data_IF_495076418018
#
_entry.id   IF_495076418018
#
_cell.length_a   1.000
_cell.length_b   1.000
_cell.length_c   1.000
_cell.angle_alpha   90.00
_cell.angle_beta   90.00
_cell.angle_gamma   90.00
#
_symmetry.space_group_name_H-M   'P 1'
#
loop_
_entity.id
_entity.type
_entity.pdbx_description
1 polymer ?
#
# COMPACT_ATOMS: atom_id res chain seq x y z
N UNK A 1 -33.69 -31.25 80.85
CA UNK A 1 -32.50 -32.32 80.02
C UNK A 1 -32.90 -31.81 78.40
N UNK A 2 -34.04 -31.47 78.16
CA UNK A 2 -34.71 -31.50 76.31
C UNK A 2 -34.75 -30.00 75.96
N UNK A 3 -34.29 -29.30 76.60
CA UNK A 3 -34.51 -27.72 76.12
C UNK A 3 -32.84 -27.98 75.98
N UNK A 4 -31.94 -28.07 76.12
CA UNK A 4 -30.16 -28.08 75.96
C UNK A 4 -30.03 -28.76 74.59
N UNK A 5 -30.87 -29.97 74.49
CA UNK A 5 -30.57 -30.65 72.84
C UNK A 5 -30.65 -30.14 71.86
N UNK A 6 -32.06 -28.44 72.15
CA UNK A 6 -32.68 -28.22 70.95
C UNK A 6 -32.07 -26.74 70.50
N UNK A 7 -31.33 -26.04 71.59
CA UNK A 7 -30.48 -25.39 71.31
C UNK A 7 -29.04 -25.90 70.74
N UNK A 8 -28.52 -27.23 70.62
CA UNK A 8 -27.35 -27.41 70.16
C UNK A 8 -27.40 -27.55 68.61
N UNK A 9 -28.76 -28.69 68.36
CA UNK A 9 -29.30 -29.03 66.97
C UNK A 9 -29.45 -28.00 66.26
N UNK A 10 -29.81 -26.39 67.03
CA UNK A 10 -29.91 -25.12 66.57
C UNK A 10 -28.99 -24.56 65.73
N UNK A 11 -27.70 -24.89 66.83
CA UNK A 11 -26.48 -24.00 66.37
C UNK A 11 -25.84 -25.12 65.30
N UNK A 12 -25.71 -26.33 65.71
CA UNK A 12 -25.11 -27.29 63.94
C UNK A 12 -25.80 -27.39 62.77
N UNK A 13 -27.24 -27.02 62.89
CA UNK A 13 -27.61 -26.87 61.46
C UNK A 13 -27.09 -25.58 61.21
N UNK A 14 -27.35 -24.19 61.82
CA UNK A 14 -26.48 -22.94 61.71
C UNK A 14 -24.92 -23.23 61.18
N UNK A 15 -24.14 -24.12 61.46
CA UNK A 15 -22.95 -24.25 61.38
C UNK A 15 -22.58 -25.05 59.40
N UNK A 16 -23.55 -25.75 59.54
CA UNK A 16 -23.95 -26.67 58.32
C UNK A 16 -24.46 -25.86 57.54
N UNK A 17 -25.04 -24.90 57.58
CA UNK A 17 -25.84 -23.91 56.69
C UNK A 17 -24.62 -22.46 56.17
N UNK A 18 -24.08 -22.72 57.06
CA UNK A 18 -23.14 -21.67 56.44
C UNK A 18 -22.24 -22.26 55.83
N UNK A 19 -21.65 -23.39 56.37
CA UNK A 19 -20.44 -24.37 55.74
C UNK A 19 -20.88 -24.47 54.18
N UNK A 20 -22.32 -24.77 53.93
CA UNK A 20 -23.01 -24.82 53.12
C UNK A 20 -22.80 -23.83 51.30
N UNK A 21 -23.13 -22.53 52.26
CA UNK A 21 -23.04 -20.97 51.42
C UNK A 21 -21.60 -20.84 51.26
N UNK A 22 -20.82 -20.98 52.28
CA UNK A 22 -19.36 -20.82 52.01
C UNK A 22 -18.86 -21.70 50.87
N UNK A 23 -19.07 -22.52 50.49
CA UNK A 23 -18.84 -23.54 49.37
C UNK A 23 -19.81 -23.09 47.85
N UNK A 24 -21.24 -22.70 48.46
CA UNK A 24 -21.49 -22.33 47.17
C UNK A 24 -20.80 -20.93 46.46
N UNK A 25 -20.36 -19.88 47.41
CA UNK A 25 -19.62 -18.73 47.26
C UNK A 25 -18.16 -19.31 46.72
N UNK A 26 -18.05 -19.90 47.38
CA UNK A 26 -16.49 -20.38 46.49
C UNK A 26 -16.68 -20.92 45.47
N UNK A 27 -17.12 -21.98 44.93
CA UNK A 27 -17.81 -22.37 43.16
C UNK A 27 -18.06 -20.80 42.40
N UNK A 28 -18.83 -20.11 42.91
CA UNK A 28 -19.15 -18.90 42.09
C UNK A 28 -17.59 -17.72 41.59
N UNK A 29 -16.65 -18.08 42.26
CA UNK A 29 -15.08 -17.44 42.18
C UNK A 29 -14.70 -18.36 41.44
N UNK A 30 -14.58 -19.39 40.46
CA UNK A 30 -13.82 -20.17 39.74
C UNK A 30 -14.48 -20.15 37.95
N UNK A 31 -15.34 -19.39 37.93
CA UNK A 31 -16.23 -19.25 36.68
C UNK A 31 -16.12 -17.84 36.37
N UNK A 32 -15.80 -17.41 36.44
CA UNK A 32 -14.90 -16.06 35.65
C UNK A 32 -13.22 -15.98 35.42
N UNK A 33 -13.16 -16.62 34.96
CA UNK A 33 -11.75 -16.59 33.51
C UNK A 33 -10.96 -17.44 32.93
N UNK A 34 -12.19 -17.53 31.59
CA UNK A 34 -11.86 -18.23 30.65
C UNK A 34 -12.20 -17.12 29.28
N UNK A 35 -11.71 -15.78 29.49
CA UNK A 35 -11.03 -15.23 28.35
C UNK A 35 -9.97 -15.98 27.49
N UNK A 36 -11.26 -17.17 26.77
CA UNK A 36 -11.25 -17.63 25.56
C UNK A 36 -11.32 -16.68 24.55
N UNK A 37 -10.77 -15.46 24.44
CA UNK A 37 -10.56 -14.82 23.13
C UNK A 37 -10.96 -16.01 22.04
N UNK A 38 -12.13 -15.89 21.52
CA UNK A 38 -12.10 -17.57 20.42
C UNK A 38 -11.22 -16.89 19.14
N UNK A 39 -10.24 -17.35 19.49
CA UNK A 39 -8.97 -17.22 18.42
C UNK A 39 -8.99 -18.26 17.11
N UNK A 40 -10.28 -18.67 17.19
CA UNK A 40 -10.81 -19.27 15.78
C UNK A 40 -11.65 -18.72 14.90
N UNK A 41 -11.53 -16.55 15.17
CA UNK A 41 -12.23 -16.12 14.47
C UNK A 41 -11.75 -14.73 14.14
N UNK A 42 -10.46 -14.27 14.54
CA UNK A 42 -9.25 -13.15 14.20
C UNK A 42 -8.84 -13.35 13.21
N UNK A 43 -8.98 -12.29 12.67
CA UNK A 43 -8.50 -12.12 11.11
C UNK A 43 -6.89 -11.11 11.50
N UNK A 44 -6.44 -12.19 10.86
CA UNK A 44 -4.70 -11.53 10.65
C UNK A 44 -5.24 -9.78 10.45
N UNK A 45 -4.22 -8.90 10.88
CA UNK A 45 -4.20 -7.64 10.81
C UNK A 45 -3.16 -7.63 9.76
N UNK A 46 -3.16 -6.63 8.79
CA UNK A 46 -2.40 -6.48 7.64
C UNK A 46 -2.11 -5.18 7.42
N UNK A 47 -1.02 -4.67 7.85
CA UNK A 47 -0.38 -3.29 7.32
C UNK A 47 0.19 -3.53 5.48
N UNK A 48 -0.25 -2.48 5.24
CA UNK A 48 0.88 -2.06 3.94
C UNK A 48 1.01 -0.46 3.76
N UNK A 49 1.91 0.05 3.05
CA UNK A 49 2.25 1.24 2.63
C UNK A 49 1.37 1.78 2.03
N UNK A 50 0.96 1.71 0.51
CA UNK A 50 0.37 2.12 -0.12
C UNK A 50 -1.30 1.43 -0.26
N UNK A 51 -2.16 2.38 -0.88
CA UNK A 51 -3.48 2.17 -1.34
C UNK A 51 -3.40 1.27 -2.29
N UNK A 52 -2.73 0.80 -3.44
CA UNK A 52 -2.34 -0.04 -4.35
C UNK A 52 -2.47 -1.39 -3.77
N UNK A 53 -1.26 -1.42 -2.94
CA UNK A 53 -1.25 -2.93 -2.19
C UNK A 53 -2.50 -3.46 -1.10
N UNK A 54 -3.43 -2.44 -0.70
CA UNK A 54 -4.60 -2.16 -0.44
C UNK A 54 -5.49 -2.98 -0.58
N UNK A 55 -5.32 -2.80 -2.25
CA UNK A 55 -6.13 -3.56 -3.00
C UNK A 55 -5.64 -5.21 -3.49
N UNK A 56 -4.23 -5.05 -3.72
CA UNK A 56 -3.94 -6.46 -3.94
C UNK A 56 -3.99 -6.82 -3.16
N UNK A 57 -4.26 -6.69 -1.28
CA UNK A 57 -4.15 -7.47 0.01
C UNK A 57 -5.54 -7.43 0.28
N UNK A 58 -6.04 -7.35 -0.24
CA UNK A 58 -7.94 -7.26 -0.23
C UNK A 58 -8.67 -8.41 -0.85
N UNK A 59 -7.96 -7.89 -2.12
CA UNK A 59 -8.18 -9.08 -3.22
C UNK A 59 -7.90 -10.75 -3.21
N UNK A 60 -6.93 -10.34 -2.73
CA UNK A 60 -6.56 -12.11 -1.98
C UNK A 60 -6.88 -12.41 -0.75
N UNK A 61 -6.68 -11.63 0.19
CA UNK A 61 -7.06 -11.95 1.58
C UNK A 61 -8.91 -11.88 1.63
N UNK A 62 -9.67 -11.14 0.96
CA UNK A 62 -10.93 -10.86 1.24
C UNK A 62 -11.76 -10.28 2.38
N UNK A 63 -12.27 -11.62 2.93
CA UNK A 63 -13.00 -11.29 4.32
C UNK A 63 -12.27 -11.85 5.48
N UNK A 64 -10.48 -12.02 5.47
CA UNK A 64 -10.18 -13.17 5.67
C UNK A 64 -9.33 -12.15 6.62
N UNK A 65 -8.92 -11.12 6.26
CA UNK A 65 -7.87 -10.21 6.35
C UNK A 65 -8.72 -8.41 7.24
N UNK A 66 -7.49 -8.18 8.00
CA UNK A 66 -8.06 -6.69 7.93
C UNK A 66 -6.81 -5.72 7.45
N UNK A 67 -6.97 -4.89 6.67
CA UNK A 67 -5.98 -4.25 6.11
C UNK A 67 -5.66 -3.00 6.86
N UNK A 68 -4.75 -2.11 7.36
CA UNK A 68 -4.45 -1.07 7.60
C UNK A 68 -3.50 -0.43 6.34
N UNK A 69 -3.49 0.71 5.71
CA UNK A 69 -2.72 1.68 5.47
C UNK A 69 -1.95 2.52 5.39
N UNK A 70 -0.66 2.61 5.53
CA UNK A 70 0.16 3.93 6.01
C UNK A 70 -0.51 4.80 5.43
N UNK A 71 0.02 5.20 4.30
CA UNK A 71 -0.20 6.93 3.65
C UNK A 71 -1.83 6.41 2.89
N UNK A 72 -2.13 7.61 3.63
CA UNK A 72 -3.99 7.60 3.28
C UNK A 72 -4.08 8.34 2.00
N UNK A 73 -5.31 8.25 1.82
CA UNK A 73 -5.68 8.92 0.16
C UNK A 73 -5.37 10.33 0.29
N UNK A 74 -4.49 11.20 -0.90
CA UNK A 74 -4.44 12.36 -0.88
C UNK A 74 -3.02 12.74 -0.24
N UNK A 75 -2.54 11.66 0.22
CA UNK A 75 -0.99 12.17 1.43
C UNK A 75 0.00 12.26 0.23
N UNK A 76 1.09 13.02 0.02
CA UNK A 76 2.43 12.68 -0.14
C UNK A 76 3.24 12.41 0.51
N UNK A 77 3.53 10.72 -0.56
CA UNK A 77 4.48 9.04 0.28
C UNK A 77 5.57 9.93 0.63
N UNK A 78 6.31 11.03 -0.03
CA UNK A 78 7.45 11.22 0.49
C UNK A 78 7.67 11.76 1.59
N UNK A 79 6.66 12.47 2.02
CA UNK A 79 6.36 13.14 3.19
C UNK A 79 5.57 13.01 4.52
N UNK A 80 4.99 11.93 3.99
CA UNK A 80 4.07 11.42 5.04
C UNK A 80 4.60 11.02 6.41
N UNK A 81 4.09 10.98 7.42
CA UNK A 81 4.48 10.70 8.76
C UNK A 81 3.36 10.06 9.57
N UNK A 82 3.38 8.69 10.22
CA UNK A 82 2.53 7.60 10.62
C UNK A 82 1.72 8.25 11.74
N UNK A 83 0.29 8.53 11.78
CA UNK A 83 -0.31 8.48 12.87
C UNK A 83 -0.29 8.35 14.23
N UNK A 84 -1.24 8.56 15.28
CA UNK A 84 -0.67 7.24 16.94
C UNK A 84 -1.83 6.38 16.60
N UNK A 85 -2.80 6.13 16.04
CA UNK A 85 -3.90 5.11 15.38
C UNK A 85 -3.57 4.20 14.51
N UNK A 86 -2.73 4.58 13.36
CA UNK A 86 -1.68 3.65 12.61
C UNK A 86 -0.78 2.63 13.15
N UNK A 87 0.11 3.51 14.15
CA UNK A 87 1.28 2.67 15.07
C UNK A 87 0.45 1.97 16.22
N UNK A 88 -0.79 2.25 16.52
CA UNK A 88 -1.32 0.87 17.15
C UNK A 88 -1.86 -0.16 16.43
N UNK A 89 -2.50 0.15 15.59
CA UNK A 89 -2.53 -1.18 14.47
C UNK A 89 -1.37 -1.77 13.97
N UNK A 90 -0.49 -1.38 13.65
CA UNK A 90 1.00 -1.77 12.95
C UNK A 90 1.19 -2.91 14.91
N UNK A 91 1.48 -2.25 15.90
CA UNK A 91 1.51 -3.21 16.86
C UNK A 91 0.74 -4.16 16.56
N UNK A 92 0.03 -4.53 16.43
CA UNK A 92 -1.01 -5.80 16.62
C UNK A 92 -1.46 -6.63 15.37
N UNK A 93 -0.60 -5.84 14.42
CA UNK A 93 -0.25 -6.46 12.96
C UNK A 93 0.42 -7.72 12.97
N UNK A 94 0.02 -8.91 12.20
CA UNK A 94 0.77 -10.46 12.10
C UNK A 94 1.72 -9.54 10.91
N UNK A 95 1.40 -8.80 9.93
CA UNK A 95 1.90 -9.05 8.42
C UNK A 95 2.28 -7.10 8.26
N UNK A 96 3.13 -7.13 7.40
CA UNK A 96 3.68 -5.56 6.81
C UNK A 96 3.97 -5.86 5.53
N UNK A 97 3.35 -5.47 4.71
CA UNK A 97 4.19 -5.73 3.31
C UNK A 97 4.60 -4.23 2.73
N UNK A 98 5.68 -4.34 2.64
CA UNK A 98 6.72 -2.59 2.12
C UNK A 98 6.55 -2.93 0.87
N UNK A 99 6.39 -1.89 0.47
CA UNK A 99 6.94 -1.82 -1.18
C UNK A 99 8.57 -2.27 -1.77
N UNK A 100 9.18 -2.14 -0.48
CA UNK A 100 10.61 -2.69 -1.45
C UNK A 100 11.41 -1.72 -2.31
N UNK A 101 11.17 -1.02 -2.91
CA UNK A 101 12.00 -0.05 -3.94
C UNK A 101 12.17 0.99 -3.53
N UNK A 102 12.12 1.39 -2.20
CA UNK A 102 13.40 2.47 -1.72
C UNK A 102 12.40 3.95 -1.73
N UNK A 103 10.97 3.40 -1.30
CA UNK A 103 9.94 4.92 -1.32
C UNK A 103 10.52 5.41 -0.11
N UNK A 104 10.63 7.31 0.21
CA UNK A 104 11.18 7.49 0.71
C UNK A 104 10.23 7.67 2.14
N UNK A 105 9.11 7.40 2.64
CA UNK A 105 8.28 6.55 3.13
C UNK A 105 9.05 5.70 4.25
N UNK A 106 9.15 4.72 3.85
CA UNK A 106 10.14 3.60 4.26
C UNK A 106 11.18 3.63 4.25
N UNK A 107 12.04 4.32 4.08
CA UNK A 107 13.12 4.43 4.43
C UNK A 107 13.58 5.43 5.37
N UNK A 108 12.37 6.30 5.74
CA UNK A 108 12.54 6.88 6.85
C UNK A 108 11.74 6.22 8.35
N UNK A 109 11.24 5.45 8.37
CA UNK A 109 10.19 5.03 8.75
C UNK A 109 10.48 3.51 9.18
N UNK A 110 10.76 2.71 8.29
CA UNK A 110 10.75 1.19 8.05
C UNK A 110 11.20 0.69 9.45
N UNK A 111 12.51 1.19 10.43
CA UNK A 111 13.31 0.56 11.23
C UNK A 111 12.21 0.53 12.61
N UNK A 112 11.74 1.73 12.55
CA UNK A 112 11.00 2.42 14.26
C UNK A 112 9.59 1.26 13.96
N UNK A 113 9.37 1.16 12.36
CA UNK A 113 7.94 0.33 12.50
C UNK A 113 7.89 -1.20 12.62
N UNK A 114 9.06 -2.00 12.65
CA UNK A 114 10.19 -3.47 13.04
C UNK A 114 10.00 -2.92 14.43
N UNK A 115 10.71 -2.07 14.77
CA UNK A 115 10.77 -2.40 15.98
C UNK A 115 9.57 -2.05 17.08
N UNK A 116 8.81 -1.33 16.65
CA UNK A 116 7.39 -1.36 17.54
C UNK A 116 6.25 -3.05 17.69
N UNK A 117 6.91 -3.73 16.26
CA UNK A 117 6.18 -5.00 16.71
C UNK A 117 7.24 -5.96 15.73
N UNK A 118 8.05 -6.77 16.82
CA UNK A 118 9.46 -7.40 16.08
C UNK A 118 8.74 -9.16 15.96
N UNK A 119 7.44 -9.39 16.03
CA UNK A 119 7.01 -10.70 15.65
C UNK A 119 6.37 -10.25 14.45
N UNK A 120 5.90 -9.10 14.35
CA UNK A 120 5.05 -9.00 12.67
C UNK A 120 5.57 -9.33 11.81
N UNK A 121 5.50 -10.46 10.77
CA UNK A 121 6.41 -10.70 9.50
C UNK A 121 6.28 -9.37 8.48
N UNK A 122 7.47 -9.03 8.08
CA UNK A 122 7.85 -7.95 6.86
C UNK A 122 8.32 -8.99 5.89
N UNK A 123 6.80 -8.92 4.73
CA UNK A 123 6.97 -9.11 3.24
C UNK A 123 7.66 -8.13 2.56
N UNK A 124 8.82 -7.87 1.67
CA UNK A 124 9.01 -7.30 0.31
C UNK A 124 8.55 -7.61 -0.81
N UNK A 125 7.65 -6.69 -0.72
CA UNK A 125 6.92 -7.04 -2.48
C UNK A 125 7.69 -6.45 -3.33
N UNK A 126 9.13 -6.17 -3.64
CA UNK A 126 9.78 -6.25 -4.58
C UNK A 126 10.72 -6.95 -5.06
N UNK A 127 10.83 -8.17 -4.22
CA UNK A 127 11.20 -9.41 -4.27
C UNK A 127 11.33 -9.78 -5.97
N UNK A 128 12.03 -10.26 -6.25
CA UNK A 128 12.22 -10.53 -7.65
C UNK A 128 12.03 -9.29 -9.01
N UNK A 129 11.81 -8.85 -8.14
CA UNK A 129 11.42 -7.53 -9.44
C UNK A 129 12.58 -7.00 -9.56
N UNK A 130 13.21 -6.63 -11.24
CA UNK A 130 14.32 -5.51 -11.53
C UNK A 130 14.07 -3.93 -11.51
N UNK A 131 14.75 -3.16 -10.61
CA UNK A 131 14.72 -1.92 -10.57
C UNK A 131 15.35 -1.55 -11.39
N UNK A 132 14.58 -0.23 -11.86
CA UNK A 132 14.83 0.67 -12.58
C UNK A 132 15.57 2.03 -12.56
N UNK A 133 16.79 2.71 -13.22
CA UNK A 133 17.02 3.77 -12.75
C UNK A 133 16.19 4.85 -13.00
N UNK A 134 15.64 6.33 -12.25
CA UNK A 134 15.23 7.29 -11.72
C UNK A 134 15.48 8.18 -13.60
N UNK A 135 14.62 8.42 -14.35
CA UNK A 135 14.43 8.87 -15.37
C UNK A 135 14.62 10.25 -14.82
N UNK A 136 16.06 10.58 -14.84
CA UNK A 136 16.65 12.01 -14.60
C UNK A 136 16.16 12.83 -16.17
N UNK A 137 16.21 14.18 -15.99
CA UNK A 137 16.06 15.12 -16.81
C UNK A 137 17.15 15.90 -17.75
N UNK A 138 18.37 15.17 -16.57
CA UNK A 138 19.72 15.98 -17.94
C UNK A 138 20.53 14.84 -17.00
N UNK A 139 21.86 14.18 -18.40
CA UNK A 139 22.98 13.77 -18.50
C UNK A 139 23.61 14.37 -16.95
N UNK A 140 23.99 14.48 -15.69
CA UNK A 140 25.24 14.17 -14.73
C UNK A 140 26.22 13.11 -15.32
N UNK A 141 27.00 13.51 -15.87
CA UNK A 141 28.15 12.53 -15.57
C UNK A 141 28.77 12.64 -14.03
N UNK A 142 28.16 11.53 -13.17
CA UNK A 142 29.24 11.45 -11.82
C UNK A 142 28.76 10.01 -11.69
N UNK A 143 30.14 8.96 -11.94
CA UNK A 143 30.35 7.93 -11.55
C UNK A 143 30.17 7.34 -10.06
N UNK A 144 29.25 6.96 -9.22
CA UNK A 144 28.95 6.96 -7.67
C UNK A 144 28.08 5.82 -8.24
N UNK A 145 29.08 5.32 -6.61
CA UNK A 145 28.58 3.61 -6.02
C UNK A 145 26.76 3.61 -5.93
N UNK A 146 26.57 2.59 -7.03
CA UNK A 146 24.75 2.59 -7.07
C UNK A 146 24.06 1.37 -5.73
N UNK A 147 24.21 2.12 -4.49
CA UNK A 147 23.05 1.75 -3.28
C UNK A 147 21.65 2.18 -3.58
N UNK A 148 20.70 1.44 -4.18
CA UNK A 148 19.23 2.00 -4.29
C UNK A 148 19.11 3.89 -3.96
N UNK A 149 20.46 4.42 -3.75
CA UNK A 149 19.56 5.71 -4.42
C UNK A 149 19.97 6.00 -5.69
N UNK A 150 19.04 7.02 -6.27
CA UNK A 150 18.88 7.05 -7.81
C UNK A 150 17.78 5.93 -8.63
N UNK A 151 17.28 4.79 -7.95
CA UNK A 151 16.37 4.15 -8.27
C UNK A 151 15.09 4.23 -8.67
N UNK A 152 14.00 4.00 -9.37
CA UNK A 152 12.59 4.45 -9.56
C UNK A 152 11.79 3.39 -8.55
N UNK A 153 11.09 4.24 -7.37
CA UNK A 153 10.32 3.76 -6.08
C UNK A 153 9.11 3.15 -6.91
N UNK A 154 8.65 3.40 -7.96
CA UNK A 154 7.27 3.20 -8.27
C UNK A 154 6.85 1.80 -9.17
N UNK A 155 7.55 0.92 -8.39
CA UNK A 155 7.32 -0.58 -9.19
C UNK A 155 5.58 -0.66 -9.40
N UNK A 156 4.65 -0.47 -8.50
CA UNK A 156 3.72 -0.68 -8.80
C UNK A 156 2.89 0.10 -10.30
N UNK A 157 3.59 0.53 -10.66
CA UNK A 157 3.25 1.28 -12.03
C UNK A 157 3.24 0.63 -13.22
N UNK A 158 4.54 -0.35 -12.98
CA UNK A 158 3.81 -1.79 -14.04
C UNK A 158 2.98 -2.74 -13.57
N UNK A 159 2.01 -3.34 -14.74
CA UNK A 159 0.71 -4.12 -14.13
C UNK A 159 2.22 -5.60 -14.03
N UNK A 160 2.59 -5.64 -14.40
CA UNK A 160 3.66 -7.05 -14.45
C UNK A 160 4.38 -6.71 -12.61
N UNK A 161 4.74 -6.24 -12.45
CA UNK A 161 5.33 -5.84 -11.51
C UNK A 161 4.20 -6.02 -10.02
N UNK A 162 2.92 -5.77 -10.41
CA UNK A 162 2.06 -5.67 -9.51
C UNK A 162 1.46 -7.22 -9.05
N UNK A 163 1.37 -7.62 -10.27
CA UNK A 163 1.85 -9.23 -10.35
C UNK A 163 2.95 -10.30 -9.42
N UNK A 164 3.88 -9.76 -9.55
CA UNK A 164 5.44 -10.10 -8.24
C UNK A 164 4.87 -9.88 -7.21
N UNK A 165 4.45 -8.14 -6.93
CA UNK A 165 3.70 -7.49 -5.94
C UNK A 165 2.43 -8.70 -4.99
N UNK A 166 1.54 -8.79 -5.58
CA UNK A 166 0.36 -9.92 -5.61
C UNK A 166 0.86 -11.39 -5.37
N UNK A 167 2.15 -11.89 -5.81
CA UNK A 167 2.31 -12.86 -5.55
C UNK A 167 3.20 -13.05 -4.16
N UNK A 168 4.46 -11.95 -3.67
CA UNK A 168 4.81 -12.08 -2.49
C UNK A 168 3.77 -11.24 -1.42
N UNK A 169 2.82 -10.63 -1.29
CA UNK A 169 1.71 -10.89 -0.44
C UNK A 169 0.99 -11.84 0.01
N UNK A 170 0.34 -12.76 -1.54
CA UNK A 170 -0.21 -13.71 -0.86
C UNK A 170 0.56 -14.66 -0.01
N UNK A 171 2.21 -15.07 -0.32
CA UNK A 171 3.08 -16.29 0.45
C UNK A 171 3.23 -15.70 1.96
N UNK A 172 3.15 -14.11 1.97
CA UNK A 172 3.18 -13.46 3.41
C UNK A 172 2.02 -13.56 4.21
N UNK A 173 0.66 -13.77 3.48
CA UNK A 173 -0.57 -14.22 4.13
C UNK A 173 -1.17 -15.63 4.27
N UNK A 174 -0.30 -16.43 3.26
CA UNK A 174 -0.18 -18.44 4.04
C UNK A 174 0.92 -18.45 5.19
N UNK A 175 1.82 -17.69 4.82
CA UNK A 175 2.56 -17.54 6.31
C UNK A 175 1.85 -17.77 7.85
N UNK A 176 1.13 -16.54 7.87
CA UNK A 176 0.83 -16.09 8.80
C UNK A 176 -0.63 -16.38 9.39
N UNK A 177 -1.33 -17.18 8.22
CA UNK A 177 -2.61 -17.40 8.23
C UNK A 177 -2.61 -18.75 7.55
N UNK A 178 -1.93 -19.93 7.50
CA UNK A 178 -2.17 -21.19 6.95
C UNK A 178 -3.28 -22.19 6.47
N UNK A 179 -4.45 -21.53 7.54
CA UNK A 179 -5.38 -21.97 7.63
C UNK A 179 -6.15 -22.05 6.32
N UNK A 180 -6.42 -20.68 5.87
CA UNK A 180 -7.02 -19.91 4.84
C UNK A 180 -5.59 -20.13 3.24
N UNK A 181 -4.93 -20.90 3.42
CA UNK A 181 -4.24 -20.93 2.12
C UNK A 181 -4.78 -21.10 0.84
N UNK A 182 -5.60 -21.94 0.68
CA UNK A 182 -6.05 -22.57 -0.55
C UNK A 182 -7.22 -21.47 -0.84
N UNK A 183 -7.80 -20.81 0.19
CA UNK A 183 -8.61 -19.59 -0.05
C UNK A 183 -7.90 -18.28 -0.86
N UNK A 184 -6.44 -18.21 -0.40
CA UNK A 184 -5.60 -17.05 -0.54
C UNK A 184 -5.15 -17.26 -2.24
N UNK A 185 -4.70 -18.43 -2.44
CA UNK A 185 -4.07 -18.76 -3.73
C UNK A 185 -5.09 -18.63 -4.78
N UNK A 186 -6.59 -19.29 -4.65
CA UNK A 186 -7.63 -19.17 -5.67
C UNK A 186 -7.38 -17.88 -5.61
N UNK A 187 -7.72 -16.85 -4.74
CA UNK A 187 -8.29 -15.28 -4.76
C UNK A 187 -7.05 -14.67 -5.72
N UNK A 188 -5.48 -14.81 -5.44
CA UNK A 188 -4.20 -14.90 -5.95
C UNK A 188 -4.24 -15.06 -7.71
N UNK A 189 -4.81 -16.00 -7.76
CA UNK A 189 -4.87 -17.03 -9.24
C UNK A 189 -6.05 -15.96 -10.06
N UNK A 190 -6.92 -15.90 -9.99
CA UNK A 190 -7.96 -15.55 -10.13
C UNK A 190 -7.57 -13.33 -10.32
N UNK A 191 -6.90 -13.04 -9.52
CA UNK A 191 -6.34 -11.48 -9.57
C UNK A 191 -5.50 -11.53 -10.24
N UNK A 192 -4.45 -12.33 -10.75
CA UNK A 192 -3.34 -12.39 -12.01
C UNK A 192 -3.80 -12.39 -13.03
N UNK A 193 -5.01 -12.63 -13.24
CA UNK A 193 -5.82 -12.88 -14.29
C UNK A 193 -5.71 -11.59 -14.82
N UNK A 194 -6.80 -10.85 -13.49
CA UNK A 194 -7.17 -9.48 -14.27
C UNK A 194 -6.08 -8.61 -14.21
N UNK A 195 -5.04 -8.76 -13.59
CA UNK A 195 -3.83 -7.82 -14.35
C UNK A 195 -3.09 -8.53 -15.37
N UNK A 196 -2.85 -9.46 -15.83
CA UNK A 196 -2.62 -9.94 -16.94
C UNK A 196 -3.42 -9.54 -18.08
N UNK A 197 -4.98 -9.49 -18.01
CA UNK A 197 -5.64 -8.67 -18.89
C UNK A 197 -5.53 -7.21 -19.37
N UNK A 198 -5.20 -6.09 -18.03
CA UNK A 198 -4.97 -5.04 -17.82
C UNK A 198 -3.84 -4.98 -18.42
N UNK A 199 -2.40 -5.61 -17.98
CA UNK A 199 -1.42 -5.87 -19.46
C UNK A 199 -2.03 -5.30 -20.76
N UNK A 200 -2.16 -6.49 -20.98
CA UNK A 200 -2.90 -6.51 -22.52
C UNK A 200 -3.40 -5.55 -22.85
N UNK A 201 -4.80 -5.21 -22.05
CA UNK A 201 -5.47 -3.59 -22.83
C UNK A 201 -4.49 -2.43 -23.06
N UNK A 202 -3.74 -2.49 -21.90
CA UNK A 202 -2.54 -1.13 -21.83
C UNK A 202 -1.88 -1.23 -22.72
N UNK A 203 -1.24 -2.28 -23.50
CA UNK A 203 -0.24 -2.86 -24.56
C UNK A 203 -1.18 -2.35 -25.75
N UNK A 204 -2.40 -3.29 -26.01
CA UNK A 204 -3.16 -3.42 -27.26
C UNK A 204 -3.84 -1.27 -27.53
N UNK A 205 -3.95 -0.48 -26.16
CA UNK A 205 -4.43 0.63 -26.16
C UNK A 205 -3.50 1.46 -26.41
N UNK A 206 -2.07 1.36 -26.42
CA UNK A 206 -1.31 2.16 -26.79
C UNK A 206 -0.35 1.60 -28.29
N UNK A 207 -1.06 0.73 -28.76
CA UNK A 207 -0.38 0.21 -30.53
C UNK A 207 -0.46 0.97 -31.19
N UNK A 208 -1.45 1.76 -31.49
CA UNK A 208 -1.60 2.54 -32.59
C UNK A 208 -1.16 4.27 -32.29
N UNK A 209 -0.76 4.40 -30.74
CA UNK A 209 -0.15 5.73 -30.63
C UNK A 209 1.41 5.90 -31.33
N UNK A 210 1.93 6.81 -31.93
CA UNK A 210 2.86 7.02 -32.47
C UNK A 210 3.80 8.42 -32.14
N UNK A 211 3.39 9.17 -30.98
CA UNK A 211 3.98 9.96 -30.27
C UNK A 211 4.14 9.34 -29.21
N UNK A 212 4.94 8.53 -28.62
CA UNK A 212 5.57 8.06 -27.67
C UNK A 212 5.82 8.48 -26.48
N UNK A 213 6.11 10.23 -26.47
CA UNK A 213 6.65 11.32 -25.57
C UNK A 213 5.05 11.49 -24.72
N UNK A 214 5.38 11.66 -23.47
CA UNK A 214 4.27 11.99 -22.38
C UNK A 214 5.22 13.20 -21.37
N UNK A 215 4.38 14.14 -20.93
CA UNK A 215 4.83 14.94 -19.50
C UNK A 215 4.14 14.39 -18.57
N UNK A 216 4.51 14.69 -17.24
CA UNK A 216 4.06 14.83 -16.40
C UNK A 216 4.75 15.43 -15.04
N UNK A 217 3.86 15.79 -14.01
CA UNK A 217 4.58 16.54 -13.31
C UNK A 217 5.66 15.96 -11.88
N UNK A 218 5.28 14.97 -11.71
CA UNK A 218 6.08 13.76 -10.83
C UNK A 218 6.47 12.76 -11.50
N UNK A 219 7.52 12.21 -11.82
CA UNK A 219 8.39 11.06 -12.37
C UNK A 219 7.74 9.52 -12.01
N UNK A 220 6.24 9.46 -11.54
CA UNK A 220 6.28 8.50 -10.74
C UNK A 220 5.83 7.34 -12.09
N UNK A 221 5.62 7.55 -12.77
CA UNK A 221 5.07 6.45 -14.50
C UNK A 221 6.72 5.74 -15.01
N UNK A 222 7.87 5.55 -14.46
CA UNK A 222 9.00 5.17 -15.20
C UNK A 222 9.38 3.91 -15.47
N UNK A 223 8.27 2.25 -14.79
CA UNK A 223 7.89 1.67 -14.78
C UNK A 223 6.92 1.38 -15.98
N UNK A 224 5.69 2.21 -16.09
CA UNK A 224 5.11 2.20 -17.28
C UNK A 224 5.44 2.44 -18.57
N UNK A 225 5.78 3.80 -18.37
CA UNK A 225 6.75 4.22 -19.59
C UNK A 225 7.94 3.33 -20.19
N UNK A 226 8.79 2.23 -19.79
CA UNK A 226 9.55 1.26 -19.72
C UNK A 226 8.97 -0.14 -20.29
N UNK A 227 8.07 0.00 -20.05
CA UNK A 227 7.28 -1.72 -20.14
C UNK A 227 6.42 -1.41 -21.29
N UNK A 228 5.99 -0.55 -21.59
CA UNK A 228 5.44 0.11 -22.76
C UNK A 228 5.70 1.10 -23.82
N UNK A 229 7.41 0.99 -23.81
CA UNK A 229 8.04 1.73 -24.84
C UNK A 229 7.34 2.77 -25.15
N UNK A 230 7.26 4.41 -23.98
CA UNK A 230 7.30 4.89 -23.87
C UNK A 230 8.52 6.24 -23.69
N UNK A 231 8.22 7.56 -23.34
CA UNK A 231 9.42 8.34 -23.18
C UNK A 231 8.57 9.45 -22.03
N UNK A 232 8.92 9.37 -20.57
CA UNK A 232 8.36 10.18 -20.08
C UNK A 232 9.11 11.18 -19.53
N UNK A 233 8.51 12.71 -19.67
CA UNK A 233 8.96 13.53 -19.27
C UNK A 233 8.59 14.44 -18.03
N UNK A 234 9.34 13.99 -17.29
CA UNK A 234 8.97 15.27 -15.53
C UNK A 234 9.40 16.63 -15.83
N UNK A 235 7.91 16.89 -14.92
CA UNK A 235 8.50 18.44 -14.73
C UNK A 235 9.40 18.87 -13.51
N UNK A 236 9.39 18.37 -12.43
CA UNK A 236 10.34 18.11 -11.15
C UNK A 236 11.02 17.28 -11.50
N UNK A 237 11.89 17.75 -10.74
CA UNK A 237 13.46 17.37 -10.14
C UNK A 237 14.52 17.10 -8.61
N UNK A 238 14.19 16.05 -8.91
CA UNK A 238 14.39 15.59 -7.16
C UNK A 238 13.17 16.23 -6.42
N UNK A 239 12.28 16.19 -6.58
CA UNK A 239 11.15 16.80 -5.93
C UNK A 239 10.98 18.00 -5.60
N UNK A 240 11.20 18.94 -6.72
CA UNK A 240 11.83 20.00 -6.73
C UNK A 240 10.85 20.87 -7.68
N UNK A 241 10.40 21.86 -7.51
CA UNK A 241 9.59 23.02 -8.87
C UNK A 241 11.27 22.92 -9.78
N UNK A 242 11.21 23.15 -10.98
CA UNK A 242 12.32 23.46 -12.14
C UNK A 242 12.90 24.90 -11.42
N UNK A 243 14.03 25.13 -12.06
CA UNK A 243 14.38 26.71 -12.04
C UNK A 243 13.57 27.24 -13.21
N UNK A 244 13.71 28.41 -13.28
CA UNK A 244 13.17 29.34 -14.71
C UNK A 244 13.76 28.98 -15.57
N UNK A 245 15.13 28.38 -15.71
CA UNK A 245 15.69 28.12 -17.16
C UNK A 245 15.24 26.46 -17.28
N UNK A 246 15.10 25.66 -16.43
CA UNK A 246 14.89 24.60 -16.53
C UNK A 246 13.22 24.47 -17.53
N UNK A 247 12.41 25.22 -16.75
CA UNK A 247 10.98 25.29 -16.90
C UNK A 247 11.09 26.11 -18.99
N UNK A 248 11.87 26.70 -19.13
CA UNK A 248 11.78 27.03 -20.63
C UNK A 248 12.18 25.94 -21.33
N UNK A 249 13.23 24.93 -20.86
CA UNK A 249 13.78 23.49 -21.27
C UNK A 249 12.71 23.04 -21.68
N UNK A 250 11.42 22.72 -21.12
CA UNK A 250 10.58 21.85 -20.64
C UNK A 250 9.72 22.51 -21.69
N UNK A 251 9.13 23.51 -21.50
CA UNK A 251 8.50 24.20 -22.55
C UNK A 251 8.66 24.00 -24.11
N UNK A 252 10.43 24.27 -23.95
CA UNK A 252 10.64 24.03 -26.02
C UNK A 252 10.63 22.46 -26.02
N UNK A 253 10.71 21.23 -24.97
CA UNK A 253 10.29 20.41 -25.26
C UNK A 253 9.12 19.58 -25.47
N UNK A 254 8.24 19.97 -25.01
CA UNK A 254 6.83 20.41 -24.95
C UNK A 254 6.55 20.38 -26.44
N UNK A 255 6.92 21.66 -27.05
CA UNK A 255 6.58 22.20 -28.12
C UNK A 255 7.37 21.35 -29.62
N UNK A 256 8.55 20.73 -29.28
CA UNK A 256 8.80 19.35 -30.00
C UNK A 256 8.56 18.46 -30.15
N UNK A 257 7.89 18.18 -29.19
CA UNK A 257 7.25 16.88 -29.29
C UNK A 257 5.54 17.06 -29.48
N UNK A 258 5.67 18.64 -29.42
CA UNK A 258 3.85 18.91 -30.15
C UNK A 258 3.43 18.28 -28.91
N UNK A 259 3.51 18.32 -27.19
CA UNK A 259 2.75 17.72 -26.44
C UNK A 259 1.32 18.87 -26.04
N UNK A 260 0.71 18.61 -25.81
CA UNK A 260 -0.72 19.48 -25.21
C UNK A 260 -1.19 19.02 -24.26
N UNK A 261 -0.93 17.82 -23.57
CA UNK A 261 -1.77 17.22 -22.38
C UNK A 261 -0.61 17.06 -21.15
N UNK A 262 -0.42 18.06 -20.27
CA UNK A 262 0.07 17.39 -19.26
C UNK A 262 -0.34 16.62 -17.91
N UNK A 263 0.44 15.63 -17.79
CA UNK A 263 -0.62 15.12 -16.40
C UNK A 263 0.02 15.65 -15.37
N UNK A 264 -0.72 15.62 -14.25
CA UNK A 264 0.02 16.07 -12.66
C UNK A 264 -1.26 15.11 -11.78
N UNK A 265 -0.42 14.90 -10.93
CA UNK A 265 -0.64 14.03 -9.22
C UNK A 265 -1.39 15.03 -8.29
N UNK A 266 -2.82 14.77 -7.93
CA UNK A 266 -3.14 15.17 -7.23
C UNK A 266 -2.75 15.31 -5.77
N UNK A 267 -1.65 15.22 -5.35
CA UNK A 267 -0.92 14.72 -4.04
C UNK A 267 0.44 16.12 -4.42
N UNK A 268 0.44 16.89 -5.34
CA UNK A 268 1.58 17.89 -5.66
C UNK A 268 0.44 19.49 -6.36
N UNK A 269 1.05 20.46 -6.24
CA UNK A 269 0.86 21.48 -6.17
C UNK A 269 0.94 21.73 -8.17
N UNK A 270 0.38 21.60 -9.08
CA UNK A 270 0.35 21.59 -10.46
C UNK A 270 0.82 23.01 -10.90
N UNK A 271 1.37 24.13 -10.44
CA UNK A 271 1.50 25.58 -10.77
C UNK A 271 2.46 25.41 -11.82
N UNK A 272 3.45 24.81 -12.16
CA UNK A 272 4.57 24.17 -13.03
C UNK A 272 4.07 23.61 -14.43
N UNK A 273 3.00 22.94 -13.86
CA UNK A 273 2.27 22.12 -15.18
C UNK A 273 1.51 23.26 -15.74
N UNK A 274 0.98 24.18 -15.04
CA UNK A 274 -0.22 25.13 -15.63
C UNK A 274 0.80 26.15 -15.99
N UNK A 275 1.70 26.58 -15.50
CA UNK A 275 2.41 27.25 -16.48
C UNK A 275 3.14 26.63 -17.97
N UNK A 276 3.74 25.80 -18.24
CA UNK A 276 3.60 25.28 -19.33
C UNK A 276 2.44 24.69 -19.94
N UNK A 277 1.24 24.25 -19.97
CA UNK A 277 0.73 24.08 -20.50
C UNK A 277 -0.33 25.16 -20.96
N UNK A 278 -0.41 26.40 -20.51
CA UNK A 278 -0.70 27.75 -20.87
C UNK A 278 0.07 27.95 -22.21
N UNK A 279 2.00 28.34 -21.84
CA UNK A 279 2.68 28.12 -23.27
C UNK A 279 2.83 27.33 -24.06
N UNK A 280 2.19 26.22 -24.17
CA UNK A 280 2.04 25.59 -25.36
C UNK A 280 0.79 25.46 -25.76
N UNK A 281 -0.64 25.87 -25.19
CA UNK A 281 -1.74 26.12 -25.49
C UNK A 281 -2.61 24.87 -25.25
N UNK A 282 -2.02 24.19 -24.16
CA UNK A 282 -2.75 22.81 -24.15
C UNK A 282 -3.38 22.51 -22.09
N UNK A 283 -3.70 21.62 -21.73
CA UNK A 283 -4.25 21.05 -20.43
C UNK A 283 -3.59 20.74 -19.48
N UNK A 284 -3.82 20.81 -18.16
CA UNK A 284 -3.53 19.77 -17.48
C UNK A 284 -4.78 18.63 -16.69
N UNK A 285 -3.93 17.48 -16.92
CA UNK A 285 -5.04 16.23 -16.72
C UNK A 285 -4.66 15.52 -15.35
N UNK A 286 -5.82 15.19 -14.03
CA UNK A 286 -4.84 14.74 -13.41
C UNK A 286 -5.26 13.43 -13.15
N UNK A 287 -4.18 12.51 -13.04
CA UNK A 287 -3.53 11.20 -12.77
C UNK A 287 -3.48 10.76 -11.47
N UNK A 288 -4.00 9.60 -11.01
CA UNK A 288 -3.43 9.60 -9.10
C UNK A 288 -2.96 7.70 -9.26
N UNK A 289 -1.32 8.05 -9.26
CA UNK A 289 -0.57 6.78 -9.42
C UNK A 289 -1.02 6.26 -7.53
N UNK A 290 -1.51 7.02 -6.85
CA UNK A 290 -1.81 6.09 -5.72
C UNK A 290 -3.57 5.87 -5.43
N UNK A 291 -4.02 6.04 -6.22
CA UNK A 291 -5.59 5.34 -6.05
C UNK A 291 -5.69 3.34 -5.56
N UNK A 292 -6.42 3.61 -5.08
CA UNK A 292 -6.85 2.05 -3.84
C UNK A 292 -6.97 1.09 -5.29
N UNK A 293 -8.52 1.55 -6.15
CA UNK A 293 -8.90 0.79 -7.27
C UNK A 293 -8.10 0.55 -8.39
N UNK A 294 -6.86 -0.03 -7.98
CA UNK A 294 -5.89 0.13 -8.97
C UNK A 294 -5.79 -0.54 -10.50
N UNK A 295 -6.59 -1.31 -10.77
CA UNK A 295 -7.24 -1.92 -12.37
C UNK A 295 -8.05 -1.00 -12.96
N UNK A 296 -8.86 -0.41 -12.26
CA UNK A 296 -9.90 0.58 -12.72
C UNK A 296 -9.36 2.19 -13.03
N UNK A 297 -8.39 2.38 -12.19
CA UNK A 297 -7.11 3.65 -12.15
C UNK A 297 -6.28 3.24 -13.69
N UNK A 298 -5.94 2.13 -12.99
CA UNK A 298 -4.61 2.07 -14.39
C UNK A 298 -5.39 2.12 -15.90
N UNK A 299 -6.83 1.55 -16.26
CA UNK A 299 -7.66 1.85 -17.59
C UNK A 299 -8.13 3.26 -17.67
N UNK A 300 -8.39 4.25 -16.98
CA UNK A 300 -8.69 5.41 -16.49
C UNK A 300 -7.24 6.24 -17.46
N UNK A 301 -6.34 6.04 -16.64
CA UNK A 301 -4.97 6.48 -16.97
C UNK A 301 -4.36 6.28 -18.27
N UNK A 302 -4.81 4.93 -18.83
CA UNK A 302 -4.79 4.50 -20.61
C UNK A 302 -5.86 4.96 -20.96
N UNK A 303 -7.01 5.96 -20.94
CA UNK A 303 -7.84 6.23 -21.79
C UNK A 303 -7.46 7.36 -21.65
N UNK A 304 -6.97 8.33 -20.84
CA UNK A 304 -6.63 9.94 -20.92
C UNK A 304 -5.19 9.98 -21.60
N UNK A 305 -4.64 8.77 -21.13
CA UNK A 305 -2.78 8.68 -22.45
C UNK A 305 -3.36 8.65 -23.61
N UNK A 306 -3.96 7.52 -24.19
CA UNK A 306 -4.68 8.07 -25.40
C UNK A 306 -5.21 9.11 -26.04
N UNK A 307 -6.06 9.22 -25.71
CA UNK A 307 -6.41 10.44 -25.90
C UNK A 307 -5.43 11.96 -26.00
N UNK A 308 -4.76 12.26 -25.35
CA UNK A 308 -3.77 12.66 -24.93
C UNK A 308 -2.69 12.96 -26.30
N UNK A 309 -2.62 11.47 -26.65
CA UNK A 309 -1.29 11.44 -27.83
C UNK A 309 -1.56 11.09 -29.14
N UNK A 310 -2.88 10.87 -29.69
CA UNK A 310 -3.81 10.41 -30.74
C UNK A 310 -3.50 12.08 -31.35
#
# INVERSE_FOLDING_TARGET
MVIKRIIEFSQWFRIALMLVLIVALGAMVVACDDDGEDKQNKKPGIVVTLLPQAEFTEKIGGDKVEVTVMVPPGANVHTYEPTPSQMIALAKAELYAKVGSGIEFELAWMDKLVDQNKDMLVVDCSKEITLIEMSAPHEHEDEGDHNQEGMDPHIWMSPRNAMMMVENICDGLVQVDPTNKSYYESNRDAYLEELSQLDRDIKDGLASITNRVFMVYHPAFGYFAHEYELKMLPIEEEGKEPTAKGLTLLINEAKEHNIKVIFAEPQFDPKSADVIADEINGTVILIDPLSKDYTVNMRSILSEMVKAME
#
